data_IF_669016007071
#
_entry.id   IF_669016007071
#
_cell.length_a   1.000
_cell.length_b   1.000
_cell.length_c   1.000
_cell.angle_alpha   90.00
_cell.angle_beta   90.00
_cell.angle_gamma   90.00
#
_symmetry.space_group_name_H-M   'P 1'
#
loop_
_entity.id
_entity.type
_entity.pdbx_description
1 polymer ?
#
# COMPACT_ATOMS: atom_id res chain seq x y z
N UNK A 1 35.43 3.71 -4.80
CA UNK A 1 33.95 3.40 -4.85
C UNK A 1 33.82 2.12 -5.10
N UNK A 2 33.60 1.38 -4.32
CA UNK A 2 34.04 0.23 -4.45
C UNK A 2 32.23 -0.81 -4.61
N UNK A 3 32.28 -2.09 -5.76
CA UNK A 3 30.98 -2.37 -6.36
C UNK A 3 30.22 -2.90 -4.89
N UNK A 4 30.53 -3.24 -3.21
CA UNK A 4 29.72 -3.35 -2.62
C UNK A 4 29.42 -2.21 -1.69
N UNK A 5 29.93 -0.83 -1.76
CA UNK A 5 29.33 0.38 -1.56
C UNK A 5 28.13 0.61 -2.15
N UNK A 6 28.07 0.03 -3.83
CA UNK A 6 27.05 0.45 -4.59
C UNK A 6 25.73 -0.61 -4.61
N UNK A 7 26.37 -1.75 -3.68
CA UNK A 7 24.92 -3.00 -3.76
C UNK A 7 24.75 -2.07 -2.13
N UNK A 8 25.44 -1.65 -0.96
CA UNK A 8 24.81 -1.41 0.02
C UNK A 8 23.66 -0.26 -0.04
N UNK A 9 23.92 1.23 -1.13
CA UNK A 9 23.37 1.82 -1.48
C UNK A 9 22.29 1.94 -2.24
N UNK A 10 21.99 1.12 -2.95
CA UNK A 10 20.64 0.20 -4.04
C UNK A 10 19.85 -0.24 -2.34
N UNK A 11 20.37 -1.03 -1.97
CA UNK A 11 19.48 -1.76 -0.81
C UNK A 11 18.80 -0.75 0.01
N UNK A 12 19.46 -0.13 0.60
CA UNK A 12 18.96 0.86 1.52
C UNK A 12 18.00 1.85 0.79
N UNK A 13 17.74 2.14 0.11
CA UNK A 13 17.44 3.29 -0.80
C UNK A 13 16.41 2.93 -1.50
N UNK A 14 16.18 1.32 -2.61
CA UNK A 14 15.37 0.83 -2.82
C UNK A 14 14.15 0.19 -1.76
N UNK A 15 14.50 -0.31 -0.70
CA UNK A 15 14.20 -1.50 0.22
C UNK A 15 13.01 -0.34 1.16
N UNK A 16 13.68 0.90 1.20
CA UNK A 16 12.85 2.13 1.99
C UNK A 16 12.20 3.25 1.23
N UNK A 17 11.95 3.51 0.35
CA UNK A 17 11.48 4.18 -0.56
C UNK A 17 10.09 3.89 -0.09
N UNK A 18 9.19 2.86 -0.60
CA UNK A 18 7.74 2.84 -0.27
C UNK A 18 7.64 3.03 0.88
N UNK A 19 7.79 3.16 2.32
CA UNK A 19 8.10 2.93 3.79
C UNK A 19 7.73 4.68 3.68
N UNK A 20 8.54 5.04 3.51
CA UNK A 20 8.81 6.88 3.29
C UNK A 20 7.64 7.62 2.21
N UNK A 21 7.25 6.73 1.07
CA UNK A 21 6.18 7.06 0.21
C UNK A 21 4.53 7.67 0.85
N UNK A 22 4.59 6.46 1.84
CA UNK A 22 3.59 6.16 2.44
C UNK A 22 3.27 7.32 3.98
N UNK A 23 4.54 7.94 4.28
CA UNK A 23 4.52 8.79 5.02
C UNK A 23 4.05 10.04 4.47
N UNK A 24 4.66 10.08 2.90
CA UNK A 24 4.29 11.72 2.40
C UNK A 24 2.89 11.85 1.83
N UNK A 25 1.99 10.65 2.10
CA UNK A 25 0.81 10.80 1.32
C UNK A 25 -0.41 10.85 2.32
N UNK A 26 0.39 11.02 3.73
CA UNK A 26 -1.06 11.27 4.97
C UNK A 26 -0.30 12.70 5.44
N UNK A 27 -1.16 13.54 5.96
CA UNK A 27 -1.85 14.53 6.38
C UNK A 27 -0.88 15.02 7.63
N UNK A 28 0.22 15.50 8.43
CA UNK A 28 1.03 15.50 9.75
C UNK A 28 -0.02 14.75 10.58
N UNK A 29 -1.27 15.19 11.43
CA UNK A 29 -1.55 14.74 12.10
C UNK A 29 -2.22 13.58 12.22
N UNK A 30 -2.35 12.44 11.53
CA UNK A 30 -2.92 11.07 10.72
C UNK A 30 -1.97 10.36 10.57
N UNK A 31 -0.41 11.13 10.39
CA UNK A 31 0.48 10.21 9.84
C UNK A 31 0.97 9.46 10.15
N UNK A 32 0.85 8.99 11.62
CA UNK A 32 1.55 7.79 12.76
C UNK A 32 0.40 6.76 12.38
N UNK A 33 -0.87 7.04 12.49
CA UNK A 33 -2.31 5.64 12.62
C UNK A 33 -2.84 5.50 11.09
N UNK A 34 -2.00 6.44 10.15
CA UNK A 34 -1.95 5.85 8.75
C UNK A 34 -1.03 4.92 8.46
N UNK A 35 0.74 5.18 9.22
CA UNK A 35 1.79 4.22 9.17
C UNK A 35 1.13 3.24 9.47
N UNK A 36 0.77 2.57 11.08
CA UNK A 36 0.37 1.96 10.92
C UNK A 36 -0.55 0.65 10.56
N UNK A 37 -1.31 1.41 10.05
CA UNK A 37 -2.29 0.40 9.44
C UNK A 37 -1.80 0.05 8.02
N UNK A 38 -0.96 0.27 6.93
CA UNK A 38 -0.29 -0.13 6.09
C UNK A 38 0.60 -1.12 6.82
N UNK A 39 1.31 -0.83 7.78
CA UNK A 39 2.15 -2.09 8.19
C UNK A 39 1.72 -3.09 8.90
N UNK A 40 0.49 -3.05 8.87
CA UNK A 40 -0.29 -4.34 9.83
C UNK A 40 -1.25 -5.09 8.35
N UNK A 41 -1.35 -3.99 7.48
CA UNK A 41 -1.62 -5.11 5.77
C UNK A 41 -0.30 -5.67 5.65
N UNK A 42 0.48 -5.00 5.68
CA UNK A 42 1.99 -5.41 4.83
C UNK A 42 2.56 -6.63 5.62
N UNK A 43 2.25 -6.58 7.12
CA UNK A 43 2.65 -7.99 7.68
C UNK A 43 1.56 -9.39 7.77
N UNK A 44 0.22 -8.54 7.84
CA UNK A 44 -0.40 -9.43 6.90
C UNK A 44 -0.16 -10.23 6.15
N UNK A 45 0.03 -9.47 5.44
CA UNK A 45 -0.12 -10.35 3.41
C UNK A 45 0.96 -11.39 3.72
N UNK A 46 2.22 -10.56 4.59
CA UNK A 46 3.53 -11.36 4.58
C UNK A 46 3.35 -12.82 5.25
N UNK A 47 2.71 -12.79 6.68
CA UNK A 47 2.24 -13.67 6.92
C UNK A 47 1.19 -14.79 6.55
N UNK A 48 0.47 -14.10 5.59
CA UNK A 48 -0.53 -15.25 5.15
C UNK A 48 0.47 -16.05 3.62
N UNK A 49 1.55 -15.37 3.08
CA UNK A 49 2.31 -15.86 2.15
C UNK A 49 2.96 -16.73 2.97
N UNK A 50 3.71 -16.36 4.31
CA UNK A 50 4.92 -17.34 4.72
C UNK A 50 4.04 -18.66 5.17
N UNK A 51 2.89 -18.83 6.14
CA UNK A 51 2.38 -19.95 6.23
C UNK A 51 1.56 -20.48 5.02
N UNK A 52 1.45 -19.96 4.21
CA UNK A 52 0.51 -20.77 2.75
C UNK A 52 1.76 -21.32 2.28
N UNK A 53 3.12 -20.78 1.94
CA UNK A 53 4.35 -21.12 1.22
C UNK A 53 4.55 -22.56 1.68
N UNK A 54 4.76 -23.26 3.15
CA UNK A 54 5.02 -24.71 2.96
C UNK A 54 4.07 -25.15 2.65
N UNK A 55 2.76 -25.44 2.88
CA UNK A 55 1.91 -26.49 2.47
C UNK A 55 1.45 -26.48 1.27
N UNK A 56 1.61 -25.33 0.26
CA UNK A 56 1.34 -25.30 -1.26
C UNK A 56 2.55 -25.91 -1.70
N UNK A 57 4.07 -25.55 -1.50
CA UNK A 57 5.23 -26.06 -1.63
C UNK A 57 5.37 -27.72 -2.15
N UNK A 58 4.82 -28.42 -0.94
CA UNK A 58 4.46 -29.85 -0.57
C UNK A 58 3.38 -30.39 -1.71
N UNK A 59 2.65 -29.72 -2.51
CA UNK A 59 1.80 -30.17 -3.03
C UNK A 59 1.81 -30.07 -3.98
N UNK A 60 2.56 -28.94 -4.77
CA UNK A 60 2.69 -28.55 -6.33
C UNK A 60 3.80 -27.56 -6.62
N UNK A 61 4.96 -27.49 -5.63
CA UNK A 61 5.91 -27.49 -5.53
C UNK A 61 6.65 -26.11 -6.52
N UNK A 62 7.17 -25.45 -7.06
CA UNK A 62 7.75 -24.01 -7.18
C UNK A 62 6.60 -23.43 -8.32
N UNK A 63 5.44 -24.13 -8.93
CA UNK A 63 3.99 -23.30 -9.65
C UNK A 63 3.18 -22.87 -8.21
N UNK A 64 3.50 -23.04 -7.04
CA UNK A 64 2.92 -22.18 -5.98
C UNK A 64 2.75 -21.01 -6.00
N UNK A 65 4.04 -20.19 -6.11
CA UNK A 65 4.35 -18.93 -5.88
C UNK A 65 3.65 -18.01 -7.03
N UNK A 66 3.23 -18.75 -8.36
CA UNK A 66 2.58 -17.75 -8.78
C UNK A 66 1.27 -17.66 -8.77
N UNK A 67 0.63 -17.99 -8.31
CA UNK A 67 -0.95 -17.61 -7.51
C UNK A 67 -1.10 -16.70 -5.61
N UNK A 68 0.16 -17.38 -5.43
CA UNK A 68 0.72 -16.36 -3.76
C UNK A 68 0.83 -15.43 -4.10
N UNK A 69 2.04 -14.61 -5.39
CA UNK A 69 1.53 -13.30 -6.00
C UNK A 69 1.18 -12.77 -6.76
N UNK A 70 0.54 -13.25 -7.77
CA UNK A 70 -0.37 -12.54 -8.17
C UNK A 70 -1.70 -12.22 -8.19
N UNK A 71 -2.58 -12.99 -6.91
CA UNK A 71 -3.54 -12.45 -6.20
C UNK A 71 -3.57 -11.16 -5.26
N UNK A 72 -2.54 -11.44 -4.41
CA UNK A 72 -2.65 -10.24 -3.80
C UNK A 72 -2.26 -8.55 -4.51
N UNK A 73 -1.59 -8.90 -5.67
CA UNK A 73 -1.27 -8.06 -6.80
C UNK A 73 -2.71 -7.22 -7.06
N UNK A 74 -3.42 -8.35 -7.75
CA UNK A 74 -4.76 -8.13 -8.63
C UNK A 74 -5.53 -7.71 -7.49
N UNK A 75 -5.64 -7.51 -6.17
CA UNK A 75 -6.23 -6.63 -5.39
C UNK A 75 -5.91 -5.86 -5.28
N UNK A 76 -4.96 -5.56 -4.98
CA UNK A 76 -4.17 -4.41 -4.68
C UNK A 76 -4.70 -3.27 -6.12
N UNK A 77 -4.44 -3.93 -7.00
CA UNK A 77 -5.24 -3.50 -8.34
C UNK A 77 -6.08 -2.94 -8.46
N UNK A 78 -7.07 -3.85 -7.69
CA UNK A 78 -8.80 -3.46 -8.07
C UNK A 78 -9.18 -2.24 -6.78
N UNK A 79 -8.49 -2.71 -6.02
CA UNK A 79 -9.03 -1.28 -4.88
C UNK A 79 -8.45 -0.36 -5.07
N UNK A 80 -7.09 0.08 -6.06
CA UNK A 80 -6.72 1.26 -6.27
C UNK A 80 -7.37 1.40 -7.10
N UNK A 81 -7.70 1.29 -7.99
CA UNK A 81 -8.89 1.60 -9.28
C UNK A 81 -10.49 1.80 -8.96
N UNK A 82 -10.53 1.29 -7.69
CA UNK A 82 -11.79 1.73 -6.90
C UNK A 82 -12.13 3.60 -6.06
N UNK A 83 -11.06 3.27 -5.50
CA UNK A 83 -10.72 3.93 -4.17
C UNK A 83 -9.62 5.10 -4.63
N UNK A 84 -8.89 5.31 -6.23
CA UNK A 84 -7.84 6.07 -6.66
C UNK A 84 -9.40 7.27 -7.75
N UNK A 85 -9.38 8.20 -7.24
CA UNK A 85 -10.38 8.66 -8.63
C UNK A 85 -9.20 9.72 -9.50
N UNK A 86 -9.73 9.02 -10.98
CA UNK A 86 -8.44 9.32 -11.77
C UNK A 86 -7.83 10.83 -11.77
N UNK A 87 -6.58 10.76 -11.82
CA UNK A 87 -5.59 12.00 -11.61
C UNK A 87 -5.22 12.80 -12.81
N UNK A 88 -6.13 12.09 -13.90
CA UNK A 88 -5.24 13.15 -14.93
C UNK A 88 -6.30 13.80 -15.57
N UNK A 89 -6.14 14.91 -15.77
CA UNK A 89 -5.87 16.00 -16.46
C UNK A 89 -6.95 17.10 -15.64
N UNK A 90 -7.48 16.83 -14.26
CA UNK A 90 -8.27 17.43 -13.32
C UNK A 90 -7.55 18.40 -12.72
N UNK A 91 -7.93 19.69 -11.72
CA UNK A 91 -7.04 20.78 -11.26
C UNK A 91 -7.33 19.57 -9.74
N UNK A 92 -6.65 20.31 -9.28
CA UNK A 92 -6.37 19.65 -7.80
C UNK A 92 -7.16 20.18 -6.85
N UNK A 93 -8.32 21.19 -6.89
CA UNK A 93 -9.14 21.27 -6.11
C UNK A 93 -10.50 20.32 -6.15
N UNK A 94 -10.82 19.71 -7.60
CA UNK A 94 -11.66 19.25 -7.74
C UNK A 94 -11.33 17.83 -7.29
N UNK A 95 -10.06 17.32 -7.20
CA UNK A 95 -10.06 15.81 -6.55
C UNK A 95 -9.99 15.83 -4.97
N UNK A 96 -9.29 16.99 -4.54
CA UNK A 96 -9.77 16.98 -3.32
C UNK A 96 -11.36 17.32 -2.71
N UNK A 97 -11.93 18.03 -3.21
CA UNK A 97 -13.41 18.04 -3.26
C UNK A 97 -14.74 16.92 -3.64
N UNK A 98 -13.70 15.75 -3.96
CA UNK A 98 -14.29 14.52 -4.57
C UNK A 98 -14.00 13.76 -3.69
N UNK A 99 -12.83 13.61 -2.95
CA UNK A 99 -12.10 12.75 -1.86
C UNK A 99 -12.75 13.07 -0.90
N UNK A 100 -12.99 14.56 -0.81
CA UNK A 100 -13.86 14.79 1.00
C UNK A 100 -14.48 14.38 0.94
N UNK A 101 -15.78 14.30 -0.40
CA UNK A 101 -17.48 13.36 -0.60
C UNK A 101 -17.17 12.40 -0.43
N UNK A 102 -16.11 11.64 -0.65
CA UNK A 102 -16.38 10.17 -0.58
C UNK A 102 -15.76 9.73 0.99
N UNK A 103 -15.45 10.43 1.79
CA UNK A 103 -14.23 9.55 2.63
C UNK A 103 -15.56 10.31 4.29
N UNK A 104 -16.09 11.09 4.36
CA UNK A 104 -17.04 11.28 5.35
C UNK A 104 -17.65 12.57 5.54
N UNK A 105 -19.30 12.49 4.96
CA UNK A 105 -19.98 13.13 5.56
C UNK A 105 -21.10 12.53 5.73
N UNK A 106 -21.08 11.85 6.84
CA UNK A 106 -22.38 11.37 7.89
C UNK A 106 -21.68 13.22 8.81
N UNK A 107 -22.85 14.05 8.56
CA UNK A 107 -23.31 15.23 9.06
C UNK A 107 -23.13 14.74 10.77
N UNK A 108 -22.48 15.58 11.41
CA UNK A 108 -22.95 15.44 13.03
C UNK A 108 -21.36 16.50 13.63
N UNK A 109 -21.53 17.51 13.43
CA UNK A 109 -22.33 18.14 14.49
C UNK A 109 -21.37 19.59 14.07
N UNK A 110 -22.33 20.85 13.70
CA UNK A 110 -22.76 21.71 14.73
C UNK A 110 -23.73 22.56 14.63
N UNK A 111 -24.64 22.90 15.38
CA UNK A 111 -25.67 24.19 15.96
C UNK A 111 -26.63 24.76 15.13
N UNK A 112 -27.96 24.32 14.85
CA UNK A 112 -29.19 25.07 15.56
C UNK A 112 -30.11 24.33 15.66
#
# INVERSE_FOLDING_TARGET
MDVHFLILFIFAVLGTIPFYIVGELFPQNFRSTGQSAVNLFFFLSAFIIYTLTLPLYASIGVWCFLPLFIIPQIFCLTILWIFLPETRGREVHEIVDDLKKSSFCKRSVINT
#
